data_IF_708540712761
#
_entry.id   IF_708540712761
#
_cell.length_a   1.000
_cell.length_b   1.000
_cell.length_c   1.000
_cell.angle_alpha   90.00
_cell.angle_beta   90.00
_cell.angle_gamma   90.00
#
_symmetry.space_group_name_H-M   'P 1'
#
loop_
_entity.id
_entity.type
_entity.pdbx_description
1 polymer ?
#
# COMPACT_ATOMS: atom_id res chain seq x y z
N UNK A 1 8.30 21.95 19.56
CA UNK A 1 7.89 20.11 18.82
C UNK A 1 6.69 20.18 18.39
N UNK A 2 5.78 20.22 17.08
CA UNK A 2 4.85 19.71 16.54
C UNK A 2 4.29 18.20 16.53
N UNK A 3 2.84 17.82 17.04
CA UNK A 3 2.57 16.08 17.11
C UNK A 3 1.40 16.31 16.25
N UNK A 4 1.30 14.98 15.58
CA UNK A 4 -0.24 14.99 14.67
C UNK A 4 -0.31 13.09 14.95
N UNK A 5 -1.64 13.13 15.01
CA UNK A 5 -2.45 11.32 14.80
C UNK A 5 -2.23 11.02 13.15
N UNK A 6 -1.64 10.07 13.38
CA UNK A 6 -2.21 9.34 12.02
C UNK A 6 -2.47 7.54 11.87
N UNK A 7 -3.34 7.86 11.14
CA UNK A 7 -4.34 6.49 11.38
C UNK A 7 -4.36 6.12 10.44
N UNK A 8 -4.13 4.71 10.41
CA UNK A 8 -4.51 4.01 8.78
C UNK A 8 -5.09 2.39 9.14
N UNK A 9 -5.96 2.88 7.97
CA UNK A 9 -7.58 1.79 8.40
C UNK A 9 -6.97 0.78 7.36
N UNK A 10 -6.48 -0.64 7.56
CA UNK A 10 -6.24 -1.62 7.01
C UNK A 10 -8.23 -2.62 7.54
N UNK A 11 -7.94 -3.48 6.20
CA UNK A 11 -8.86 -4.69 5.82
C UNK A 11 -8.92 -5.76 7.61
N UNK A 12 -7.87 -5.85 8.25
CA UNK A 12 -8.11 -6.33 9.36
C UNK A 12 -7.67 -6.10 10.72
N UNK A 13 -7.46 -4.67 10.69
CA UNK A 13 -7.38 -3.93 11.88
C UNK A 13 -6.51 -2.23 11.49
N UNK A 14 -6.94 -1.91 12.21
CA UNK A 14 -7.01 -0.17 12.17
C UNK A 14 -5.95 0.06 13.58
N UNK A 15 -4.74 0.92 12.99
CA UNK A 15 -3.71 1.43 13.35
C UNK A 15 -3.81 2.69 13.39
N UNK A 16 -2.86 3.50 14.87
CA UNK A 16 -2.26 4.64 14.82
C UNK A 16 -1.33 4.73 15.55
N UNK A 17 -1.08 6.50 15.19
CA UNK A 17 0.14 6.53 16.58
C UNK A 17 0.02 8.21 16.61
N UNK A 18 1.01 8.47 17.60
CA UNK A 18 1.41 9.73 17.89
C UNK A 18 2.51 10.29 16.94
N UNK A 19 2.87 11.08 15.72
CA UNK A 19 3.99 11.47 14.96
C UNK A 19 4.44 12.60 15.23
N UNK A 20 6.03 13.07 15.37
CA UNK A 20 6.55 14.15 15.90
C UNK A 20 7.01 14.66 14.73
N UNK A 21 6.81 16.06 14.12
CA UNK A 21 7.31 16.57 12.75
C UNK A 21 8.14 16.23 12.05
N UNK A 22 9.00 15.28 12.53
CA UNK A 22 10.17 14.67 11.84
C UNK A 22 9.60 13.50 11.92
N UNK A 23 8.94 12.98 11.70
CA UNK A 23 8.02 11.32 11.11
C UNK A 23 8.51 10.34 12.18
N UNK A 24 8.81 10.50 13.57
CA UNK A 24 9.25 9.89 14.59
C UNK A 24 7.83 9.08 14.89
N UNK A 25 7.82 7.98 15.18
CA UNK A 25 6.31 7.94 16.01
C UNK A 25 6.22 6.93 17.04
N UNK A 26 5.84 8.23 17.94
CA UNK A 26 6.53 8.53 19.96
C UNK A 26 5.45 7.58 20.76
N UNK A 27 4.52 6.65 19.72
CA UNK A 27 3.11 5.89 20.29
C UNK A 27 2.66 5.24 19.20
N UNK A 28 2.09 3.83 19.17
CA UNK A 28 1.33 3.57 18.33
C UNK A 28 0.41 2.17 19.29
N UNK A 29 -0.77 2.84 18.68
CA UNK A 29 -1.79 1.83 19.06
C UNK A 29 -2.65 0.78 18.17
N UNK A 30 -3.24 -0.47 17.96
CA UNK A 30 -3.42 -1.26 16.81
C UNK A 30 -5.21 -1.40 17.45
N UNK A 31 -6.42 -1.67 17.39
CA UNK A 31 -6.78 -2.21 17.48
C UNK A 31 -7.83 -3.16 15.94
N UNK A 32 -8.24 -4.70 16.38
CA UNK A 32 -8.47 -5.36 15.48
C UNK A 32 -10.06 -4.94 14.58
N UNK A 33 -10.06 -5.34 13.24
CA UNK A 33 -11.49 -4.80 12.96
C UNK A 33 -12.19 -6.13 12.78
N UNK A 34 -13.75 -5.95 13.31
CA UNK A 34 -14.53 -6.67 13.33
C UNK A 34 -15.52 -6.19 12.35
N UNK A 35 -16.95 -6.77 12.54
CA UNK A 35 -18.41 -6.52 11.79
C UNK A 35 -18.20 -4.52 11.71
N UNK A 36 -18.06 -3.98 12.94
CA UNK A 36 -18.17 -2.41 13.07
C UNK A 36 -16.74 -1.83 12.26
N UNK A 37 -16.93 -0.78 11.58
CA UNK A 37 -15.60 -0.32 11.30
C UNK A 37 -15.50 1.19 12.05
N UNK A 38 -16.32 1.68 12.47
CA UNK A 38 -16.64 3.19 13.39
C UNK A 38 -15.51 2.79 14.57
N UNK A 39 -15.70 1.34 15.72
CA UNK A 39 -15.29 1.12 16.62
C UNK A 39 -13.85 1.64 16.80
N UNK A 40 -13.37 0.20 15.89
CA UNK A 40 -11.88 0.28 15.72
C UNK A 40 -11.42 1.75 15.44
N UNK A 41 -11.55 2.40 15.05
CA UNK A 41 -10.92 3.82 14.68
C UNK A 41 -11.08 4.65 15.86
N UNK A 42 -12.46 4.56 16.85
CA UNK A 42 -12.58 5.61 17.92
C UNK A 42 -11.49 4.67 19.14
N UNK A 43 -11.47 3.36 19.12
CA UNK A 43 -10.31 2.86 20.24
C UNK A 43 -9.26 3.26 19.73
N UNK A 44 -8.92 3.45 18.86
CA UNK A 44 -7.32 3.74 18.37
C UNK A 44 -7.14 5.34 18.87
N UNK A 45 -8.22 6.33 18.11
CA UNK A 45 -8.32 7.43 18.19
C UNK A 45 -8.06 7.89 19.80
N UNK A 46 -9.14 7.23 20.41
CA UNK A 46 -8.67 7.47 21.99
C UNK A 46 -7.81 7.15 22.74
N UNK A 47 -6.82 6.00 22.50
CA UNK A 47 -5.70 5.54 22.82
C UNK A 47 -4.71 6.18 22.95
N UNK A 48 -4.68 6.92 21.18
CA UNK A 48 -4.34 8.54 21.07
C UNK A 48 -4.06 9.37 21.96
N UNK A 49 -5.32 10.18 21.90
CA UNK A 49 -5.53 11.14 22.90
C UNK A 49 -5.66 11.28 24.44
N UNK A 50 -5.56 9.31 25.23
CA UNK A 50 -4.79 9.20 26.13
C UNK A 50 -3.79 9.59 26.45
N UNK A 51 -2.68 9.08 25.36
CA UNK A 51 -1.40 8.88 25.81
C UNK A 51 -1.06 10.55 25.42
N UNK A 52 -1.78 11.51 24.72
CA UNK A 52 -0.89 12.93 24.31
C UNK A 52 -1.56 13.54 25.55
N UNK A 53 -2.33 13.16 26.39
CA UNK A 53 -2.85 13.86 27.75
C UNK A 53 -1.70 13.65 28.61
N UNK A 54 -1.52 12.04 28.85
CA UNK A 54 -0.32 11.78 29.88
C UNK A 54 0.80 12.52 29.59
N UNK A 55 1.20 12.98 28.45
CA UNK A 55 2.29 13.98 28.16
C UNK A 55 2.33 14.92 27.60
N UNK A 56 0.75 15.75 28.20
CA UNK A 56 0.80 17.17 27.88
C UNK A 56 1.27 17.41 26.85
N UNK A 57 1.23 16.84 25.46
CA UNK A 57 0.74 17.01 24.27
C UNK A 57 -0.39 17.66 23.59
N UNK A 58 -0.38 18.62 22.90
CA UNK A 58 -1.87 19.21 22.21
C UNK A 58 -1.40 19.00 20.88
N UNK A 59 -2.24 18.16 20.42
CA UNK A 59 -2.74 17.57 18.99
C UNK A 59 -4.40 18.00 19.08
N UNK A 60 -4.12 18.71 17.67
CA UNK A 60 -5.30 19.56 16.89
C UNK A 60 -5.93 18.88 16.04
N UNK A 61 -5.15 17.98 15.25
CA UNK A 61 -5.06 17.18 13.65
C UNK A 61 -5.03 16.00 14.00
N UNK A 62 -6.02 15.48 12.86
CA UNK A 62 -5.51 14.10 12.45
C UNK A 62 -5.16 13.55 11.33
N UNK A 63 -4.93 12.78 10.77
CA UNK A 63 -4.47 12.52 9.64
C UNK A 63 -5.05 10.53 9.16
N UNK A 64 -6.18 10.20 7.84
CA UNK A 64 -6.52 9.15 8.13
C UNK A 64 -6.27 8.44 6.91
N UNK A 65 -5.87 7.58 6.48
CA UNK A 65 -6.01 6.33 5.48
C UNK A 65 -7.04 5.64 5.61
N UNK A 66 -7.74 5.49 4.23
CA UNK A 66 -8.67 4.34 4.63
C UNK A 66 -8.76 3.62 2.71
N UNK A 67 -8.89 2.65 3.12
CA UNK A 67 -9.35 1.96 1.89
C UNK A 67 -10.85 1.75 1.18
N UNK A 68 -11.10 3.14 1.07
CA UNK A 68 -12.46 3.74 0.79
C UNK A 68 -12.60 5.15 -0.20
N UNK A 69 -13.65 4.35 -0.69
CA UNK A 69 -13.73 5.94 -2.02
C UNK A 69 -15.34 6.99 -0.64
N UNK A 70 -14.56 8.24 -0.86
CA UNK A 70 -14.82 8.93 -0.37
C UNK A 70 -15.43 10.58 -0.81
N UNK A 71 -16.15 11.03 -0.81
CA UNK A 71 -16.13 12.73 -0.93
C UNK A 71 -15.01 13.79 0.02
N UNK A 72 -13.95 14.13 -0.37
CA UNK A 72 -12.94 14.72 0.11
C UNK A 72 -13.26 15.75 0.64
N UNK A 73 -14.17 16.58 0.27
CA UNK A 73 -15.24 18.14 0.82
C UNK A 73 -15.81 17.91 1.99
N UNK A 74 -16.53 16.93 2.08
CA UNK A 74 -17.78 16.58 2.76
C UNK A 74 -17.37 15.93 4.01
N UNK A 75 -16.19 14.51 3.21
CA UNK A 75 -15.45 13.67 4.22
C UNK A 75 -16.87 12.50 4.15
N UNK A 76 -17.68 12.37 3.54
CA UNK A 76 -18.66 10.91 3.24
C UNK A 76 -18.26 10.24 2.76
N UNK A 77 -18.34 8.70 3.23
CA UNK A 77 -18.06 7.86 2.55
C UNK A 77 -18.95 7.02 1.63
N UNK A 78 -18.64 6.65 0.76
CA UNK A 78 -19.89 6.33 -0.53
C UNK A 78 -19.42 4.85 -0.14
N UNK A 79 -18.03 4.17 -0.52
CA UNK A 79 -18.32 2.77 -0.76
C UNK A 79 -17.16 2.29 0.23
N UNK A 80 -16.73 1.09 0.63
CA UNK A 80 -16.14 0.38 1.45
C UNK A 80 -16.22 -0.81 1.12
N UNK A 81 -14.70 -1.52 0.76
CA UNK A 81 -14.88 -2.97 -0.17
C UNK A 81 -15.00 -3.71 1.06
N UNK A 82 -14.28 -3.83 2.17
CA UNK A 82 -14.21 -4.24 3.70
C UNK A 82 -15.03 -3.90 4.84
N UNK A 83 -15.61 -2.88 4.79
CA UNK A 83 -15.37 -1.72 5.97
C UNK A 83 -17.04 -1.58 5.86
N UNK A 84 -18.38 -1.47 6.74
CA UNK A 84 -18.94 -0.80 6.92
C UNK A 84 -19.13 0.63 6.97
N UNK A 85 -18.81 1.57 5.82
CA UNK A 85 -18.63 2.91 6.88
C UNK A 85 -19.49 3.89 5.66
N UNK A 86 -20.16 2.95 5.20
CA UNK A 86 -21.19 3.45 4.04
C UNK A 86 -21.71 4.81 4.71
N UNK A 87 -22.24 6.15 4.15
CA UNK A 87 -22.67 7.22 4.46
C UNK A 87 -22.18 7.88 5.84
N UNK A 88 -21.15 7.49 6.08
CA UNK A 88 -20.36 7.94 7.44
C UNK A 88 -19.83 8.82 7.00
N UNK A 89 -19.75 10.36 7.79
CA UNK A 89 -19.40 11.68 7.83
C UNK A 89 -18.26 11.18 8.65
N UNK A 90 -17.02 11.17 7.94
CA UNK A 90 -15.75 10.85 8.88
C UNK A 90 -15.30 12.46 10.00
N UNK A 91 -15.50 13.30 8.89
CA UNK A 91 -14.62 14.79 9.14
C UNK A 91 -15.67 14.90 10.28
N UNK A 92 -16.84 14.72 10.01
CA UNK A 92 -17.95 15.67 11.13
C UNK A 92 -17.96 14.52 12.63
N UNK A 93 -17.67 13.52 12.17
CA UNK A 93 -17.82 12.32 13.52
C UNK A 93 -16.29 12.88 14.02
N UNK A 94 -15.31 12.90 13.90
CA UNK A 94 -13.89 13.30 14.15
C UNK A 94 -13.90 14.77 14.91
N UNK A 95 -14.46 15.37 14.27
CA UNK A 95 -14.69 16.89 14.91
C UNK A 95 -16.07 16.78 16.37
N UNK A 96 -17.26 16.14 15.83
CA UNK A 96 -17.88 16.56 17.20
C UNK A 96 -17.51 15.05 18.53
N UNK A 97 -16.88 14.22 18.26
CA UNK A 97 -16.48 13.48 19.16
C UNK A 97 -15.01 13.03 19.94
N UNK A 98 -14.31 14.14 18.97
CA UNK A 98 -12.50 14.09 19.32
C UNK A 98 -12.16 15.47 19.59
N UNK A 99 -12.84 16.11 19.48
CA UNK A 99 -12.32 17.73 19.37
C UNK A 99 -11.35 17.72 17.94
N UNK A 100 -11.09 17.08 16.93
CA UNK A 100 -10.04 16.89 15.86
C UNK A 100 -10.44 17.18 14.57
N UNK A 101 -9.62 17.83 14.31
CA UNK A 101 -9.66 19.03 12.07
C UNK A 101 -9.32 16.70 11.99
N UNK A 102 -9.85 16.58 10.63
CA UNK A 102 -9.43 15.71 10.07
C UNK A 102 -8.93 15.82 8.54
N UNK A 103 -7.84 15.09 7.83
CA UNK A 103 -7.62 15.13 6.76
C UNK A 103 -7.70 13.39 6.23
N UNK A 104 -8.59 13.10 4.93
CA UNK A 104 -8.39 11.52 4.53
C UNK A 104 -7.84 11.58 3.38
N UNK A 105 -7.19 10.52 2.98
CA UNK A 105 -6.71 10.15 2.05
C UNK A 105 -6.53 8.44 2.19
N UNK A 106 -6.48 7.72 0.49
CA UNK A 106 -6.70 6.93 0.58
C UNK A 106 -5.44 5.56 0.92
N UNK A 107 -5.68 4.42 1.23
CA UNK A 107 -4.55 3.99 2.84
C UNK A 107 -3.23 3.63 1.33
N UNK A 108 -2.94 3.43 0.49
CA UNK A 108 -1.86 3.47 -0.05
C UNK A 108 -1.14 4.80 -0.90
N UNK A 109 -1.87 5.76 -0.89
CA UNK A 109 -2.11 7.36 -0.61
C UNK A 109 -0.92 7.67 0.30
N UNK A 110 -1.38 7.87 1.62
CA UNK A 110 -1.09 8.20 2.46
C UNK A 110 0.37 7.01 2.77
N UNK A 111 0.43 5.59 2.80
CA UNK A 111 1.88 5.07 2.84
C UNK A 111 2.73 5.71 1.63
N UNK A 112 2.17 6.10 0.63
CA UNK A 112 3.21 6.72 -0.27
C UNK A 112 3.56 8.19 -0.25
N UNK A 113 2.38 8.72 0.59
CA UNK A 113 3.45 9.98 1.00
C UNK A 113 4.14 10.36 2.28
N UNK A 114 3.76 9.02 3.50
CA UNK A 114 5.38 8.73 4.59
C UNK A 114 6.22 8.22 3.94
N UNK A 115 6.18 7.77 3.07
CA UNK A 115 7.61 7.25 2.42
C UNK A 115 8.11 8.25 1.55
N UNK A 116 7.46 9.17 0.38
CA UNK A 116 8.29 10.29 -0.08
C UNK A 116 8.81 11.28 1.25
N UNK A 117 8.17 11.44 2.56
CA UNK A 117 8.83 12.76 3.12
C UNK A 117 9.52 11.84 3.90
N UNK A 118 9.90 10.79 4.34
CA UNK A 118 10.62 10.13 5.57
C UNK A 118 11.11 8.92 5.15
N UNK A 119 11.04 8.33 4.37
CA UNK A 119 11.23 6.88 3.98
C UNK A 119 12.15 6.95 2.54
N UNK A 120 11.69 5.93 1.42
CA UNK A 120 13.13 5.55 0.54
C UNK A 120 12.38 6.74 -0.15
N UNK A 121 11.56 7.63 -0.31
CA UNK A 121 11.65 8.59 -1.16
C UNK A 121 11.61 10.06 -1.16
N UNK A 122 12.21 9.99 0.48
CA UNK A 122 12.53 11.21 1.19
C UNK A 122 13.73 12.33 0.08
N UNK A 123 14.48 11.79 -0.91
CA UNK A 123 15.44 12.26 -1.61
C UNK A 123 15.03 12.65 -3.08
N UNK A 124 13.98 12.94 -3.17
CA UNK A 124 13.04 12.49 -4.29
C UNK A 124 11.74 13.74 -4.51
N UNK A 125 12.01 14.35 -5.29
CA UNK A 125 10.40 15.21 -5.32
C UNK A 125 9.01 14.56 -6.43
N UNK A 126 10.00 13.75 -6.75
CA UNK A 126 8.64 12.85 -7.31
C UNK A 126 8.61 11.65 -7.05
N UNK A 127 7.68 10.51 -6.67
CA UNK A 127 7.22 9.06 -6.30
C UNK A 127 6.27 8.70 -6.38
N UNK A 128 6.76 7.09 -7.17
CA UNK A 128 4.84 6.22 -6.73
C UNK A 128 5.48 5.20 -6.11
N UNK A 129 4.73 4.79 -5.38
CA UNK A 129 4.85 3.91 -4.15
C UNK A 129 3.69 3.06 -4.96
N UNK A 130 3.94 1.48 -4.63
CA UNK A 130 3.54 0.71 -5.31
C UNK A 130 3.79 -0.78 -4.58
N UNK A 131 2.03 -0.83 -3.49
CA UNK A 131 2.31 -1.65 -2.20
C UNK A 131 1.48 -3.02 -2.95
N UNK A 132 2.42 -4.19 -2.57
CA UNK A 132 2.13 -5.69 -2.74
C UNK A 132 2.15 -6.32 -1.60
N UNK A 133 0.97 -6.31 -1.03
CA UNK A 133 0.26 -6.88 -0.44
C UNK A 133 -1.13 -8.15 -0.80
N UNK A 134 -2.10 -8.27 0.26
CA UNK A 134 -3.41 -9.18 -0.59
C UNK A 134 -3.68 -8.37 -1.78
N UNK A 135 -3.66 -7.02 -1.97
CA UNK A 135 -4.33 -6.41 -3.18
C UNK A 135 -2.73 -6.25 -3.88
N UNK A 136 -3.48 -4.78 -4.66
CA UNK A 136 -1.97 -3.60 -4.90
C UNK A 136 -2.31 -2.67 -4.96
N UNK A 137 -1.67 -1.66 -4.01
CA UNK A 137 -1.97 -0.41 -3.76
C UNK A 137 -1.15 0.75 -4.68
N UNK A 138 -1.56 1.99 -4.92
CA UNK A 138 -0.75 2.69 -5.52
C UNK A 138 -0.64 4.46 -4.88
N UNK A 139 0.40 4.62 -4.64
CA UNK A 139 0.51 6.21 -4.02
C UNK A 139 0.98 7.25 -4.91
N UNK A 140 0.67 8.19 -5.79
CA UNK A 140 1.23 9.06 -6.42
C UNK A 140 1.47 10.25 -5.78
N UNK A 141 2.82 10.81 -5.66
CA UNK A 141 3.10 11.84 -4.98
C UNK A 141 3.91 12.83 -6.52
N UNK A 142 3.70 13.93 -5.90
CA UNK A 142 4.44 14.79 -7.41
C UNK A 142 4.49 16.02 -6.25
N UNK A 143 5.98 16.14 -6.85
CA UNK A 143 6.32 17.79 -6.10
C UNK A 143 6.48 17.61 -3.92
N UNK A 144 6.36 16.54 -3.24
CA UNK A 144 6.11 16.08 -2.68
C UNK A 144 5.08 16.27 -2.22
N UNK A 145 4.03 16.54 -2.93
CA UNK A 145 2.61 16.38 -2.65
C UNK A 145 1.49 15.06 -3.04
N UNK A 146 0.49 14.31 -2.27
CA UNK A 146 -0.22 13.21 -2.97
C UNK A 146 -0.97 13.81 -4.44
N UNK A 147 -1.36 13.14 -4.80
CA UNK A 147 -2.37 13.66 -6.24
C UNK A 147 -3.93 12.81 -5.54
N UNK A 148 -4.55 14.01 -5.14
CA UNK A 148 -6.00 13.98 -4.52
C UNK A 148 -6.67 14.54 -5.82
N UNK A 149 -8.35 13.28 -5.79
CA UNK A 149 -9.05 14.12 -6.51
C UNK A 149 -10.17 13.94 -5.57
N UNK A 150 -11.48 14.75 -5.99
CA UNK A 150 -12.61 14.97 -5.25
C UNK A 150 -13.67 13.47 -4.83
N UNK A 151 -12.70 12.42 -5.86
CA UNK A 151 -13.93 11.07 -5.36
C UNK A 151 -12.83 10.15 -4.66
N UNK A 152 -11.37 10.53 -4.43
CA UNK A 152 -10.29 9.95 -3.69
C UNK A 152 -10.28 8.53 -4.26
N UNK A 153 -10.36 8.40 -5.52
CA UNK A 153 -10.22 7.39 -6.74
C UNK A 153 -9.17 7.44 -7.58
N UNK A 154 -7.94 8.11 -7.19
CA UNK A 154 -6.47 8.29 -7.60
C UNK A 154 -6.22 7.11 -7.62
N UNK A 155 -5.03 7.25 -8.48
CA UNK A 155 -4.06 5.37 -8.03
C UNK A 155 -4.65 4.25 -8.54
N UNK A 156 -5.47 3.74 -9.08
CA UNK A 156 -6.17 2.96 -9.38
C UNK A 156 -5.22 2.19 -10.26
N UNK A 157 -4.02 2.01 -10.14
CA UNK A 157 -3.10 1.54 -10.98
C UNK A 157 -3.57 -0.47 -11.06
N UNK A 158 -3.91 -0.66 -10.18
CA UNK A 158 -4.59 -2.53 -9.51
C UNK A 158 -5.53 -2.50 -11.13
N UNK A 159 -6.21 -1.12 -11.16
CA UNK A 159 -6.98 -2.28 -11.81
C UNK A 159 -6.90 -1.67 -13.46
N UNK A 160 -6.10 -1.08 -13.86
CA UNK A 160 -5.48 -1.18 -15.87
C UNK A 160 -5.24 -2.68 -15.41
N UNK A 161 -5.80 -2.65 -16.87
CA UNK A 161 -5.75 -3.89 -17.89
C UNK A 161 -4.33 -3.54 -18.59
N UNK A 162 -3.79 -5.17 -17.95
CA UNK A 162 -2.70 -5.83 -18.57
C UNK A 162 -2.55 -6.54 -19.53
N UNK A 163 -3.67 -7.56 -19.30
CA UNK A 163 -3.84 -8.76 -20.23
C UNK A 163 -5.49 -8.86 -20.33
N UNK A 164 -5.51 -8.74 -22.22
CA UNK A 164 -6.61 -8.68 -22.54
C UNK A 164 -7.08 -9.52 -22.50
N UNK A 165 -8.68 -9.77 -22.34
CA UNK A 165 -9.63 -10.69 -21.86
C UNK A 165 -9.29 -11.59 -20.83
N UNK A 166 -8.02 -11.46 -20.13
CA UNK A 166 -7.77 -11.88 -19.03
C UNK A 166 -8.27 -12.40 -17.51
N UNK A 167 -7.58 -12.38 -16.85
CA UNK A 167 -8.48 -13.24 -15.18
C UNK A 167 -9.63 -12.22 -15.18
N UNK A 168 -10.64 -12.79 -14.45
CA UNK A 168 -11.49 -11.63 -13.48
C UNK A 168 -11.19 -11.37 -12.41
N UNK A 169 -11.48 -10.18 -12.15
CA UNK A 169 -10.93 -9.21 -11.35
C UNK A 169 -11.80 -9.30 -9.97
N UNK A 170 -11.73 -8.74 -8.54
CA UNK A 170 -12.41 -8.34 -7.72
C UNK A 170 -13.68 -7.34 -8.16
N UNK A 171 -13.38 -5.98 -8.83
CA UNK A 171 -13.05 -5.00 -9.19
C UNK A 171 -15.07 -5.06 -10.22
N UNK A 172 -14.89 -6.35 -10.91
CA UNK A 172 -16.06 -6.97 -11.93
C UNK A 172 -15.09 -6.84 -13.59
N UNK A 173 -14.19 -6.44 -13.64
CA UNK A 173 -13.71 -6.23 -14.77
C UNK A 173 -12.85 -7.08 -15.20
N UNK A 174 -11.84 -7.60 -15.97
CA UNK A 174 -10.95 -8.53 -16.37
C UNK A 174 -9.60 -8.10 -17.14
N UNK A 175 -8.54 -8.47 -17.02
CA UNK A 175 -6.94 -8.32 -17.20
C UNK A 175 -6.72 -7.60 -15.71
N UNK A 176 -7.03 -7.04 -15.02
CA UNK A 176 -6.25 -6.17 -13.91
C UNK A 176 -5.11 -6.23 -13.40
N UNK A 177 -3.99 -5.64 -13.41
CA UNK A 177 -2.89 -6.19 -12.56
C UNK A 177 -2.81 -6.44 -11.65
N UNK A 178 -3.59 -6.31 -10.66
CA UNK A 178 -4.06 -7.06 -9.39
C UNK A 178 -4.47 -8.07 -9.95
N UNK A 179 -5.20 -8.72 -10.70
CA UNK A 179 -5.63 -10.45 -10.73
C UNK A 179 -3.78 -11.05 -11.14
N UNK A 180 -3.03 -10.16 -11.39
CA UNK A 180 -1.87 -11.14 -11.55
C UNK A 180 -0.45 -10.57 -10.53
N UNK A 181 -0.50 -9.38 -9.90
CA UNK A 181 0.50 -9.16 -9.09
C UNK A 181 0.35 -8.77 -7.32
N UNK A 182 -0.77 -9.67 -6.92
CA UNK A 182 -1.25 -9.78 -6.09
C UNK A 182 -0.82 -10.66 -5.29
N UNK A 183 -0.08 -10.97 -3.81
CA UNK A 183 0.17 -11.56 -3.14
C UNK A 183 -1.38 -13.21 -3.21
N UNK A 184 -2.29 -12.50 -3.13
CA UNK A 184 -3.89 -13.40 -3.69
C UNK A 184 -3.68 -13.76 -4.85
N UNK A 185 -3.13 -13.14 -6.02
CA UNK A 185 -2.76 -13.90 -7.14
C UNK A 185 -1.33 -14.87 -7.14
N UNK A 186 -0.55 -14.66 -6.68
CA UNK A 186 0.34 -15.31 -6.41
C UNK A 186 0.46 -16.32 -5.77
N UNK A 187 -0.62 -16.24 -4.66
CA UNK A 187 -0.98 -18.20 -4.04
C UNK A 187 -2.04 -18.50 -4.70
N UNK A 188 -2.57 -18.28 -5.57
CA UNK A 188 -3.83 -18.71 -6.23
C UNK A 188 -2.75 -19.52 -7.56
N UNK A 189 -1.61 -19.32 -8.17
CA UNK A 189 -0.92 -19.45 -8.76
C UNK A 189 -0.43 -20.56 -8.35
N UNK A 190 0.65 -20.46 -7.35
CA UNK A 190 1.33 -21.64 -6.50
C UNK A 190 0.58 -22.94 -6.22
N UNK A 191 -0.41 -22.30 -5.99
CA UNK A 191 -1.31 -23.60 -5.21
C UNK A 191 -2.19 -24.27 -6.98
N UNK A 192 -2.60 -23.73 -7.38
CA UNK A 192 -2.57 -24.37 -9.04
C UNK A 192 -1.39 -24.98 -9.46
N UNK A 193 -0.28 -24.57 -9.59
CA UNK A 193 1.17 -25.29 -10.17
C UNK A 193 1.65 -26.63 -9.36
N UNK A 194 1.23 -26.61 -7.85
CA UNK A 194 1.52 -27.64 -7.28
C UNK A 194 0.68 -28.81 -7.52
N UNK A 195 -0.54 -28.15 -7.39
CA UNK A 195 -1.99 -29.18 -8.14
C UNK A 195 -1.57 -30.30 -9.05
N UNK A 196 -0.74 -29.77 -10.07
CA UNK A 196 -0.44 -29.95 -11.27
C UNK A 196 0.84 -30.72 -11.41
N UNK A 197 1.38 -30.54 -10.02
CA UNK A 197 2.92 -31.42 -10.55
C UNK A 197 3.39 -31.43 -8.82
N UNK A 198 2.84 -32.47 -8.41
CA UNK A 198 3.25 -33.68 -7.55
C UNK A 198 4.69 -34.16 -7.08
N UNK A 199 5.47 -33.94 -8.40
CA UNK A 199 7.16 -34.16 -8.12
C UNK A 199 7.81 -32.48 -7.27
N UNK A 200 7.14 -31.83 -7.40
CA UNK A 200 7.72 -30.52 -7.13
C UNK A 200 7.98 -30.77 -5.61
N UNK A 201 9.51 -30.22 -5.12
CA UNK A 201 9.69 -30.31 -3.85
C UNK A 201 8.76 -28.79 -2.83
N UNK A 202 8.26 -28.49 -3.80
CA UNK A 202 7.25 -26.85 -2.83
C UNK A 202 6.07 -27.98 -2.10
N UNK A 203 6.49 -29.31 -1.99
CA UNK A 203 4.97 -30.31 -1.56
C UNK A 203 5.71 -30.59 0.06
N UNK A 204 7.05 -30.31 -0.07
CA UNK A 204 7.34 -30.98 1.99
C UNK A 204 7.59 -29.32 2.38
N UNK A 205 7.54 -27.92 1.92
CA UNK A 205 7.53 -27.08 2.40
C UNK A 205 6.38 -26.06 2.14
N UNK A 206 5.13 -26.32 1.31
CA UNK A 206 3.96 -25.69 1.65
C UNK A 206 2.94 -26.49 1.44
N UNK A 207 2.40 -25.54 2.66
CA UNK A 207 0.46 -26.25 2.30
C UNK A 207 -0.12 -25.66 1.90
N UNK A 208 -0.68 -26.22 0.41
CA UNK A 208 -1.72 -25.81 -0.43
C UNK A 208 -2.87 -24.99 -0.12
N UNK A 209 -3.28 -24.87 1.60
CA UNK A 209 -4.08 -24.37 1.74
C UNK A 209 -4.00 -22.71 3.11
N UNK A 210 -2.51 -22.88 3.21
CA UNK A 210 -1.93 -21.91 3.94
C UNK A 210 -0.53 -21.85 3.41
N UNK A 211 -0.48 -20.82 2.40
CA UNK A 211 1.16 -21.02 1.73
C UNK A 211 2.07 -19.37 2.21
N UNK A 212 3.02 -19.58 2.98
CA UNK A 212 3.76 -18.81 2.71
C UNK A 212 4.66 -18.24 1.92
N UNK A 213 4.47 -16.81 1.76
CA UNK A 213 5.42 -16.21 0.43
C UNK A 213 6.53 -16.17 0.84
N UNK A 214 7.23 -16.03 2.42
CA UNK A 214 8.43 -15.72 2.32
C UNK A 214 9.06 -17.71 2.33
N UNK A 215 8.76 -18.39 2.21
CA UNK A 215 9.18 -19.95 1.99
C UNK A 215 9.11 -20.43 0.79
N UNK A 216 8.16 -19.30 -0.33
CA UNK A 216 8.07 -19.35 -1.39
C UNK A 216 9.15 -19.12 -2.19
N UNK A 217 9.59 -17.51 -1.93
CA UNK A 217 10.60 -17.45 -2.11
C UNK A 217 11.70 -17.65 -2.16
N UNK A 218 11.95 -18.32 -1.23
CA UNK A 218 13.47 -19.04 -0.53
C UNK A 218 13.47 -20.44 -1.03
N UNK A 219 12.73 -20.74 -2.22
CA UNK A 219 12.61 -22.11 -3.12
C UNK A 219 13.14 -21.68 -4.50
N UNK A 220 12.45 -20.51 -4.76
CA UNK A 220 13.08 -20.15 -6.16
C UNK A 220 13.94 -20.53 -7.10
N UNK A 221 15.34 -20.53 -6.40
CA UNK A 221 16.80 -21.38 -6.87
C UNK A 221 16.99 -22.55 -6.70
N UNK A 222 15.83 -23.46 -5.87
CA UNK A 222 15.77 -25.13 -5.42
C UNK A 222 15.01 -25.93 -6.29
N UNK A 223 13.72 -25.02 -6.48
CA UNK A 223 13.01 -25.61 -7.49
C UNK A 223 12.25 -24.96 -8.94
N UNK A 224 12.54 -26.00 -9.78
CA UNK A 224 12.60 -25.90 -11.06
C UNK A 224 10.74 -25.04 -11.48
N UNK A 225 9.52 -25.59 -10.73
CA UNK A 225 8.45 -25.14 -10.54
C UNK A 225 8.56 -23.41 -9.48
N UNK A 226 8.90 -23.92 -8.51
CA UNK A 226 8.93 -22.20 -8.16
C UNK A 226 9.47 -20.69 -8.93
N UNK A 227 10.75 -21.52 -9.42
CA UNK A 227 11.37 -20.73 -10.90
C UNK A 227 10.25 -20.12 -11.36
N UNK A 228 9.56 -21.07 -11.87
CA UNK A 228 8.63 -20.51 -13.62
C UNK A 228 7.65 -19.92 -12.37
N UNK A 229 7.00 -20.33 -11.52
CA UNK A 229 6.18 -19.47 -11.04
C UNK A 229 6.46 -17.82 -10.75
N UNK A 230 7.57 -17.74 -10.68
CA UNK A 230 8.42 -16.29 -9.71
C UNK A 230 8.67 -15.80 -11.06
N UNK A 231 8.89 -16.18 -11.86
CA UNK A 231 9.22 -15.26 -13.41
C UNK A 231 8.29 -15.14 -13.55
N UNK A 232 6.69 -15.83 -13.84
CA UNK A 232 5.78 -15.51 -14.04
C UNK A 232 5.40 -14.24 -13.66
N UNK A 233 5.20 -14.27 -12.08
CA UNK A 233 4.98 -13.31 -10.81
C UNK A 233 5.37 -11.92 -11.50
N UNK A 234 7.19 -11.74 -11.72
CA UNK A 234 8.27 -10.89 -11.95
C UNK A 234 8.25 -10.29 -13.16
N UNK A 235 7.38 -10.72 -13.93
CA UNK A 235 7.14 -10.22 -15.76
C UNK A 235 5.72 -9.14 -15.69
N UNK A 236 4.79 -10.01 -14.89
CA UNK A 236 3.77 -8.93 -14.62
C UNK A 236 3.89 -7.06 -13.85
N UNK A 237 5.04 -7.83 -12.38
CA UNK A 237 5.45 -6.86 -12.17
C UNK A 237 6.40 -5.53 -12.76
N UNK A 238 7.38 -6.22 -13.97
CA UNK A 238 7.71 -5.24 -15.16
C UNK A 238 6.56 -4.57 -15.86
N UNK A 239 5.83 -5.23 -16.37
CA UNK A 239 4.74 -4.26 -17.12
C UNK A 239 4.25 -3.72 -15.97
N UNK A 240 3.94 -3.51 -14.99
CA UNK A 240 3.29 -2.65 -14.06
C UNK A 240 4.88 -1.51 -13.88
N UNK A 241 5.77 -1.80 -13.89
CA UNK A 241 6.73 -0.59 -12.91
C UNK A 241 6.67 0.47 -14.38
N UNK A 242 6.98 -0.37 -15.92
CA UNK A 242 7.38 -0.03 -16.82
C UNK A 242 5.91 0.90 -17.59
N UNK A 243 5.05 0.64 -17.41
CA UNK A 243 3.64 1.16 -17.21
C UNK A 243 3.89 2.85 -16.44
N UNK A 244 3.67 2.49 -15.07
CA UNK A 244 4.27 3.91 -13.66
C UNK A 244 5.19 4.72 -14.56
N UNK A 245 6.63 4.12 -14.49
CA UNK A 245 7.68 4.57 -15.73
C UNK A 245 7.52 5.70 -17.10
N UNK A 246 6.64 5.17 -17.76
CA UNK A 246 6.25 5.63 -19.20
C UNK A 246 4.87 6.68 -18.87
N UNK A 247 4.10 6.69 -18.21
CA UNK A 247 3.15 7.36 -17.90
C UNK A 247 3.30 8.62 -16.88
N UNK A 248 4.04 8.21 -16.05
CA UNK A 248 4.47 9.74 -14.48
C UNK A 248 5.26 10.02 -15.13
N UNK A 249 6.51 9.20 -15.05
CA UNK A 249 8.33 9.53 -15.28
C UNK A 249 8.54 10.09 -13.80
N UNK A 250 8.27 9.49 -12.92
CA UNK A 250 8.79 9.59 -11.91
C UNK A 250 10.12 9.86 -11.24
N UNK A 251 10.90 10.36 -10.29
CA UNK A 251 12.25 9.92 -9.76
C UNK A 251 12.45 8.36 -9.18
N UNK A 252 11.27 8.20 -8.65
CA UNK A 252 11.85 7.02 -7.41
C UNK A 252 10.27 6.01 -8.20
N UNK A 253 10.42 4.80 -8.22
CA UNK A 253 9.58 3.63 -8.01
C UNK A 253 9.66 3.07 -6.59
N UNK A 254 8.62 3.35 -5.65
CA UNK A 254 9.28 2.46 -4.11
C UNK A 254 8.25 1.31 -4.39
N UNK A 255 8.81 0.38 -3.73
CA UNK A 255 7.96 -1.38 -3.39
C UNK A 255 7.44 -1.04 -2.19
N UNK A 256 6.60 -1.16 -1.79
CA UNK A 256 6.34 -1.48 -0.23
C UNK A 256 5.29 -2.84 -0.53
N UNK A 257 4.69 -3.00 0.71
CA UNK A 257 3.76 -4.08 1.36
C UNK A 257 4.61 -5.49 1.56
N UNK A 258 4.02 -6.50 1.60
CA UNK A 258 4.96 -7.67 2.35
C UNK A 258 5.66 -8.36 1.26
N UNK A 259 5.68 -8.24 -0.03
CA UNK A 259 6.71 -8.53 -0.83
C UNK A 259 7.96 -7.63 -1.00
N UNK A 260 7.98 -6.57 -0.36
CA UNK A 260 8.88 -5.48 0.10
C UNK A 260 10.40 -6.60 0.90
N UNK A 261 9.81 -6.94 1.50
CA UNK A 261 10.61 -7.79 2.40
C UNK A 261 11.52 -8.83 1.99
N UNK A 262 11.02 -9.04 0.44
CA UNK A 262 12.18 -10.09 -0.32
C UNK A 262 13.33 -9.38 -1.27
N UNK A 263 13.27 -7.95 -0.68
CA UNK A 263 14.26 -7.52 -1.26
C UNK A 263 14.77 -7.51 -2.82
N UNK A 264 15.88 -7.54 -3.05
CA UNK A 264 16.55 -8.12 -4.14
C UNK A 264 16.22 -8.74 -5.54
N UNK A 265 15.61 -9.98 -4.65
CA UNK A 265 14.63 -10.98 -5.43
C UNK A 265 13.47 -10.24 -6.10
N UNK A 266 12.72 -9.20 -5.82
CA UNK A 266 11.82 -8.29 -6.01
C UNK A 266 12.75 -6.99 -6.95
N UNK A 267 13.62 -6.14 -6.50
CA UNK A 267 14.50 -4.83 -7.57
C UNK A 267 14.93 -5.30 -7.91
N UNK A 268 15.96 -6.04 -7.75
CA UNK A 268 16.96 -6.18 -8.92
C UNK A 268 16.12 -6.70 -9.98
N UNK A 269 15.36 -7.72 -10.61
CA UNK A 269 14.86 -7.91 -11.84
C UNK A 269 14.29 -6.61 -12.68
N UNK A 270 13.64 -5.75 -11.49
CA UNK A 270 12.88 -4.46 -12.01
C UNK A 270 13.82 -3.50 -12.16
N UNK A 271 14.83 -3.32 -11.74
CA UNK A 271 15.75 -1.88 -12.11
C UNK A 271 16.61 -3.09 -13.26
N UNK A 272 16.93 -3.90 -13.61
CA UNK A 272 17.24 -4.29 -15.10
C UNK A 272 16.61 -3.99 -15.66
N UNK A 273 15.22 -4.60 -15.79
CA UNK A 273 14.48 -4.21 -17.18
C UNK A 273 13.82 -3.08 -17.29
N UNK A 274 13.52 -2.08 -16.23
CA UNK A 274 13.76 -0.59 -16.57
C UNK A 274 14.80 0.16 -17.83
N UNK A 275 16.02 -0.59 -17.45
CA UNK A 275 16.99 0.00 -17.95
C UNK A 275 16.99 0.19 -19.54
N UNK A 276 16.26 -0.49 -19.79
CA UNK A 276 15.95 -1.66 -21.40
C UNK A 276 14.59 -0.74 -22.29
N UNK A 277 13.60 -0.74 -20.98
CA UNK A 277 12.37 -1.32 -21.32
C UNK A 277 11.20 0.03 -20.91
N UNK A 278 11.55 1.16 -20.93
CA UNK A 278 11.49 2.93 -20.49
C UNK A 278 11.27 3.37 -22.15
N UNK A 279 10.47 3.70 -22.30
CA UNK A 279 10.29 4.86 -23.71
C UNK A 279 11.64 6.12 -23.76
N UNK A 280 12.40 5.58 -24.43
CA UNK A 280 13.85 6.07 -25.10
C UNK A 280 15.03 6.01 -23.88
N UNK A 281 15.51 5.13 -23.59
CA UNK A 281 15.86 4.79 -21.89
C UNK A 281 17.33 5.37 -22.33
N UNK A 282 18.15 6.10 -23.35
CA UNK A 282 18.99 6.40 -23.44
C UNK A 282 19.63 7.71 -23.66
N UNK A 283 18.06 8.67 -23.33
CA UNK A 283 18.07 9.57 -23.63
C UNK A 283 17.13 10.45 -22.20
N UNK A 284 16.86 9.86 -21.37
CA UNK A 284 16.06 9.95 -20.13
C UNK A 284 16.97 9.44 -18.98
N UNK A 285 16.44 10.16 -18.17
CA UNK A 285 17.64 10.20 -16.70
C UNK A 285 16.47 8.59 -16.15
N UNK A 286 17.40 7.48 -15.33
CA UNK A 286 17.39 6.62 -15.01
C UNK A 286 16.11 6.66 -13.51
N UNK A 287 15.17 5.44 -13.57
CA UNK A 287 14.27 5.77 -12.75
C UNK A 287 14.57 4.39 -11.78
N UNK A 288 14.93 4.61 -10.58
CA UNK A 288 15.39 3.70 -9.35
C UNK A 288 13.89 3.29 -9.02
N UNK A 289 14.16 1.76 -8.86
CA UNK A 289 13.13 1.06 -8.44
C UNK A 289 13.72 0.52 -6.70
N UNK A 290 13.40 0.73 -5.54
CA UNK A 290 13.34 0.80 -4.37
C UNK A 290 12.65 -0.10 -3.77
N UNK A 291 13.10 -0.59 -1.91
CA UNK A 291 12.59 -0.99 -1.19
C UNK A 291 11.89 0.23 -0.10
N UNK A 292 10.33 0.15 0.07
CA UNK A 292 9.96 0.51 0.88
C UNK A 292 10.89 1.19 2.57
N UNK A 293 11.00 1.80 3.14
CA UNK A 293 11.64 1.96 4.47
C UNK A 293 11.11 2.34 5.76
N UNK A 294 9.61 2.48 5.68
CA UNK A 294 8.91 2.53 6.89
C UNK A 294 7.82 1.59 7.27
N UNK A 295 7.89 0.59 6.26
CA UNK A 295 7.67 -0.23 6.59
C UNK A 295 6.01 -0.64 7.00
N UNK A 296 5.71 -1.17 8.26
CA UNK A 296 4.17 -1.56 8.88
C UNK A 296 3.45 0.53 9.57
N UNK A 297 4.61 1.19 9.52
CA UNK A 297 4.99 2.45 10.14
C UNK A 297 4.03 3.10 9.23
N UNK A 298 4.64 2.86 7.78
CA UNK A 298 4.36 3.78 6.53
C UNK A 298 2.68 4.47 6.37
N UNK A 299 1.90 3.88 6.72
CA UNK A 299 0.52 4.18 6.42
C UNK A 299 0.12 5.04 8.24
N UNK A 300 0.92 4.88 9.23
CA UNK A 300 0.80 5.81 10.27
C UNK A 300 1.31 7.22 10.01
N UNK A 301 2.59 7.27 9.17
CA UNK A 301 3.62 8.30 8.94
C UNK A 301 2.51 9.23 7.90
N UNK A 302 2.35 8.26 6.96
CA UNK A 302 1.62 9.68 5.66
C UNK A 302 0.48 9.75 6.45
N UNK A 303 -0.23 8.92 6.93
CA UNK A 303 -1.70 9.86 7.22
C UNK A 303 -1.14 10.74 8.56
N UNK A 304 -0.24 11.16 8.83
CA UNK A 304 -0.16 12.35 9.91
C UNK A 304 0.88 13.45 9.29
N UNK A 305 0.75 12.64 7.80
CA UNK A 305 1.85 13.43 6.82
C UNK A 305 0.32 14.70 6.33
N UNK A 306 -0.58 13.99 6.30
CA UNK A 306 -1.61 15.14 5.67
C UNK A 306 -1.92 16.32 6.22
N UNK A 307 -1.74 16.34 7.05
CA UNK A 307 -2.33 17.72 8.73
C UNK A 307 -0.66 18.30 8.98
N UNK A 308 0.52 17.90 8.32
CA UNK A 308 1.95 18.67 8.53
C UNK A 308 1.61 19.42 7.75
#
# INVERSE_FOLDING_TARGET
>A
MKYYFGVDVGGMSVKGGVVDEDGKVLFKHTCKVDSDAIYPVDNVVCALKEFAKNKEIIVKKCGIGVPCIFDKSTGVVSYGNNLDFKGVNLKEHFLKKFDLELEIANDATTAGLGEAKFGAGKDYSNSVLITIGTGVGCGIILDKKPILSNSSAVGELSHTTIVVNGRKCTCGNRGCLEAYCSMTALYKDIKREMLKNRQSILWEYLNVNDIDGRVFFSLIEKDALARKIYQRFINYLKICVTNVANLLRPDVIIIGGGVSAQGDVIIKPLNEHLKEHVFAPEYTAKIPVVSAKNGNDAGIIGSACLVM
#
